data_IF_568732862439
#
_entry.id   IF_568732862439
#
_cell.length_a   1.000
_cell.length_b   1.000
_cell.length_c   1.000
_cell.angle_alpha   90.00
_cell.angle_beta   90.00
_cell.angle_gamma   90.00
#
_symmetry.space_group_name_H-M   'P 1'
#
loop_
_entity.id
_entity.type
_entity.pdbx_description
1 polymer ?
#
# COMPACT_ATOMS: atom_id res chain seq x y z
N UNK A 1 11.05 0.55 -2.85
CA UNK A 1 10.48 -0.71 -1.79
C UNK A 1 8.87 -0.28 -2.18
N UNK A 2 8.42 0.02 -1.82
CA UNK A 2 7.14 0.34 -1.74
C UNK A 2 6.68 0.14 -3.15
N UNK A 3 7.27 1.15 -4.29
CA UNK A 3 7.09 1.62 -5.85
C UNK A 3 7.44 -0.39 -6.09
N UNK A 4 8.03 -0.82 -5.48
CA UNK A 4 9.29 -2.17 -6.00
C UNK A 4 7.45 -3.82 -6.05
N UNK A 5 6.81 -3.82 -4.58
CA UNK A 5 5.84 -4.38 -4.69
C UNK A 5 4.61 -4.05 -5.68
N UNK A 6 4.50 -3.07 -5.77
CA UNK A 6 2.79 -3.04 -6.69
C UNK A 6 3.15 -3.18 -8.06
N UNK A 7 4.56 -2.81 -8.06
CA UNK A 7 4.69 -3.24 -9.87
C UNK A 7 3.61 -4.34 -10.61
N UNK A 8 3.12 -3.95 -11.85
CA UNK A 8 3.36 -2.54 -12.49
C UNK A 8 2.65 -1.38 -12.40
N UNK A 9 1.88 -1.45 -11.07
CA UNK A 9 1.05 -0.34 -10.88
C UNK A 9 2.23 0.86 -10.28
N UNK A 10 1.30 2.25 -10.85
CA UNK A 10 2.19 3.53 -10.03
C UNK A 10 1.55 4.03 -8.90
N UNK A 11 2.00 3.86 -8.08
CA UNK A 11 1.94 5.09 -6.71
C UNK A 11 1.05 6.47 -6.93
N UNK A 12 -0.10 6.61 -7.20
CA UNK A 12 -0.31 8.70 -7.22
C UNK A 12 -0.30 9.11 -6.08
N UNK A 13 0.20 8.50 -5.03
CA UNK A 13 -0.62 9.40 -3.57
C UNK A 13 -0.07 8.37 -2.31
N UNK A 14 0.72 8.65 -1.17
CA UNK A 14 0.86 8.62 -0.35
C UNK A 14 0.06 9.29 0.87
N UNK A 15 -0.87 8.79 2.02
CA UNK A 15 -1.25 9.50 2.85
C UNK A 15 -0.82 8.84 4.63
N UNK A 16 -0.02 9.69 5.25
CA UNK A 16 0.15 8.76 7.02
C UNK A 16 -1.11 9.07 7.62
N UNK A 17 -1.32 8.65 8.46
CA UNK A 17 -2.40 9.18 9.40
C UNK A 17 -1.88 8.54 11.03
N UNK A 18 -1.82 9.79 11.70
CA UNK A 18 -0.93 9.46 12.95
C UNK A 18 -2.59 9.18 13.84
N UNK A 19 -2.68 7.77 14.85
CA UNK A 19 -3.47 7.68 16.04
C UNK A 19 -3.25 7.80 17.13
N UNK A 20 -4.37 8.22 17.40
CA UNK A 20 -3.85 9.19 18.92
C UNK A 20 -2.93 8.38 19.92
N UNK A 21 -3.48 6.62 19.30
CA UNK A 21 -2.45 5.73 20.16
C UNK A 21 -0.95 5.09 19.72
N UNK A 22 -0.78 6.26 19.03
CA UNK A 22 0.32 6.42 18.34
C UNK A 22 0.98 5.52 17.01
N UNK A 23 0.09 4.76 17.18
CA UNK A 23 0.41 3.99 15.33
C UNK A 23 0.34 5.16 14.69
N UNK A 24 1.18 4.15 13.06
CA UNK A 24 0.76 4.99 11.99
C UNK A 24 0.49 4.03 11.32
N UNK A 25 -1.06 4.51 10.59
CA UNK A 25 -1.78 3.88 9.36
C UNK A 25 -1.11 4.39 7.96
N UNK A 26 -0.48 3.81 6.60
CA UNK A 26 -0.31 4.62 5.47
C UNK A 26 -1.22 4.29 4.14
N UNK A 27 -1.89 4.85 4.38
CA UNK A 27 -2.85 5.01 2.69
C UNK A 27 -2.10 5.36 1.91
N UNK A 28 -1.68 3.73 0.86
CA UNK A 28 -1.39 4.02 -0.47
C UNK A 28 -2.42 3.91 -1.40
N UNK A 29 -2.21 5.25 -2.37
CA UNK A 29 -3.31 5.08 -3.69
C UNK A 29 -2.62 5.02 -4.89
N UNK A 30 -3.32 3.80 -5.55
CA UNK A 30 -2.66 3.34 -6.51
C UNK A 30 -3.37 4.21 -8.25
N UNK A 31 -2.65 3.84 -9.22
CA UNK A 31 -3.75 4.63 -10.41
C UNK A 31 -4.72 3.67 -10.81
N UNK A 32 -5.83 4.62 -10.95
CA UNK A 32 -7.03 3.71 -11.12
C UNK A 32 -7.52 3.26 -12.40
N UNK A 33 -6.45 3.49 -13.36
CA UNK A 33 -5.76 2.60 -14.53
C UNK A 33 -5.63 1.04 -14.72
N UNK A 34 -5.13 0.87 -13.90
CA UNK A 34 -4.10 -0.46 -13.22
C UNK A 34 -5.07 -1.38 -12.52
N UNK A 35 -6.53 -0.63 -12.10
CA UNK A 35 -6.82 -1.07 -10.78
C UNK A 35 -7.17 -2.75 -11.57
N UNK A 36 -7.76 -2.91 -12.69
CA UNK A 36 -8.00 -4.73 -13.15
C UNK A 36 -7.08 -5.71 -12.76
N UNK A 37 -6.06 -4.93 -13.04
CA UNK A 37 -4.51 -5.94 -12.78
C UNK A 37 -4.40 -5.93 -11.71
N UNK A 38 -4.53 -5.07 -10.97
CA UNK A 38 -3.65 -5.36 -9.22
C UNK A 38 -4.98 -5.42 -8.29
N UNK A 39 -6.38 -5.87 -8.24
CA UNK A 39 -7.54 -5.36 -7.89
C UNK A 39 -7.12 -7.56 -6.98
N UNK A 40 -6.50 -8.25 -7.71
CA UNK A 40 -6.25 -9.56 -6.87
C UNK A 40 -5.14 -9.86 -5.90
N UNK A 41 -4.33 -9.14 -5.88
CA UNK A 41 -2.90 -8.78 -5.69
C UNK A 41 -3.35 -8.12 -4.09
N UNK A 42 -3.98 -6.67 -4.04
CA UNK A 42 -4.59 -5.85 -2.73
C UNK A 42 -4.00 -6.59 -1.94
N UNK A 43 -4.37 -7.21 -1.32
CA UNK A 43 -4.61 -8.38 0.20
C UNK A 43 -3.04 -8.58 0.47
N UNK A 44 -2.40 -9.02 -0.83
CA UNK A 44 -0.90 -9.67 -0.36
C UNK A 44 0.16 -8.31 -0.51
N UNK A 45 -0.41 -7.02 -1.23
CA UNK A 45 0.94 -6.50 -1.02
C UNK A 45 0.90 -5.54 1.04
N UNK A 46 -0.11 -5.97 0.98
CA UNK A 46 0.23 -5.06 2.90
C UNK A 46 0.90 -6.29 3.45
N UNK A 47 0.20 -7.65 3.47
CA UNK A 47 0.97 -8.51 3.96
C UNK A 47 2.55 -8.61 3.89
N UNK A 48 2.92 -8.53 2.39
CA UNK A 48 4.40 -8.25 2.04
C UNK A 48 5.28 -7.21 2.50
N UNK A 49 4.37 -6.25 2.54
CA UNK A 49 5.48 -4.77 3.00
C UNK A 49 5.42 -4.92 4.53
N UNK A 50 4.73 -5.72 5.26
CA UNK A 50 4.61 -5.79 6.55
C UNK A 50 5.47 -6.86 7.01
N UNK A 51 5.32 -7.76 6.36
CA UNK A 51 6.94 -8.75 6.49
C UNK A 51 8.31 -8.34 6.14
N UNK A 52 8.42 -7.54 5.29
CA UNK A 52 9.44 -6.99 4.99
C UNK A 52 9.70 -5.73 6.11
N UNK A 53 9.10 -4.85 6.41
CA UNK A 53 8.92 -3.48 6.67
C UNK A 53 9.14 -3.57 8.34
N UNK A 54 8.11 -4.07 8.47
CA UNK A 54 7.04 -4.32 9.90
C UNK A 54 6.33 -3.40 9.78
N UNK A 55 6.30 -2.27 9.05
CA UNK A 55 5.11 -0.99 8.73
C UNK A 55 3.48 -1.61 7.96
N UNK A 56 2.87 -1.17 8.98
CA UNK A 56 1.20 -1.58 8.55
C UNK A 56 0.80 -0.82 7.41
N UNK A 57 0.23 -0.78 6.23
CA UNK A 57 -0.24 -0.19 4.65
C UNK A 57 -1.27 -0.75 4.45
N UNK A 58 -2.16 0.01 3.91
CA UNK A 58 -3.60 -0.09 2.98
C UNK A 58 -3.22 0.49 2.00
N UNK A 59 -3.69 -0.24 0.88
CA UNK A 59 -3.86 -0.10 -0.75
C UNK A 59 -5.08 0.29 -0.75
N UNK A 60 -5.01 1.50 -1.79
CA UNK A 60 -6.32 1.92 -2.49
C UNK A 60 -6.32 2.27 -3.62
#
# INVERSE_FOLDING_TARGET
MLEDVVLPAEIIGKRIRYCLDGSKIMKVFLDPKERNNTEYKLESFPAVYRKLSGKDVVFE
#
